data_IF_263508887650
#
_entry.id   IF_263508887650
#
_cell.length_a   1.000
_cell.length_b   1.000
_cell.length_c   1.000
_cell.angle_alpha   90.00
_cell.angle_beta   90.00
_cell.angle_gamma   90.00
#
_symmetry.space_group_name_H-M   'P 1'
#
loop_
_entity.id
_entity.type
_entity.pdbx_description
1 polymer ?
#
# COMPACT_ATOMS: atom_id res chain seq x y z
N UNK A 1 -23.37 0.31 33.15
CA UNK A 1 -21.48 0.06 33.55
C UNK A 1 -20.39 1.05 33.39
N UNK A 2 -19.87 1.68 34.45
CA UNK A 2 -18.71 2.89 34.24
C UNK A 2 -17.27 2.21 33.33
N UNK A 3 -17.31 3.01 31.47
CA UNK A 3 -16.63 2.49 31.00
C UNK A 3 -14.68 2.80 30.71
N UNK A 4 -14.89 3.44 32.01
CA UNK A 4 -13.23 3.48 32.69
C UNK A 4 -13.02 2.39 33.49
N UNK A 5 -13.96 2.08 34.34
CA UNK A 5 -13.99 0.30 34.85
C UNK A 5 -13.10 -0.42 34.10
N UNK A 6 -13.58 -0.87 32.70
CA UNK A 6 -12.77 -1.91 31.84
C UNK A 6 -11.42 -1.63 31.61
N UNK A 7 -10.64 -0.36 31.39
CA UNK A 7 -9.08 -0.05 31.40
C UNK A 7 -8.81 0.20 32.75
N UNK A 8 -9.58 -0.62 33.68
CA UNK A 8 -8.38 -0.10 35.34
C UNK A 8 -8.99 -1.14 36.08
N UNK A 9 -8.81 -2.62 35.52
CA UNK A 9 -8.79 -4.02 36.11
C UNK A 9 -8.47 -4.36 37.73
N UNK A 10 -9.32 -4.47 38.68
CA UNK A 10 -8.75 -4.64 39.86
C UNK A 10 -8.98 -2.92 40.63
N UNK A 11 -9.16 -1.97 40.31
CA UNK A 11 -8.87 -0.86 40.49
C UNK A 11 -10.44 -0.44 40.90
N UNK A 12 -10.88 0.29 41.70
CA UNK A 12 -12.02 0.85 41.60
C UNK A 12 -11.90 2.17 41.81
N UNK A 13 -13.33 3.16 41.75
CA UNK A 13 -13.51 4.53 41.53
C UNK A 13 -13.50 4.94 43.09
N UNK A 14 -12.55 6.14 43.15
CA UNK A 14 -12.40 6.52 44.51
C UNK A 14 -13.82 6.87 45.17
N UNK A 15 -14.32 6.32 46.20
CA UNK A 15 -15.39 7.47 46.74
C UNK A 15 -15.57 8.48 47.22
N UNK A 16 -15.98 9.46 46.97
CA UNK A 16 -15.70 10.67 47.47
C UNK A 16 -15.98 10.67 49.07
N UNK A 17 -14.13 11.75 49.32
CA UNK A 17 -14.47 12.07 50.94
C UNK A 17 -14.77 12.63 51.39
N UNK A 18 -15.59 13.14 52.86
CA UNK A 18 -15.85 14.26 53.61
C UNK A 18 -14.96 15.10 53.54
N UNK A 19 -13.51 14.65 53.43
CA UNK A 19 -12.58 15.87 53.29
C UNK A 19 -12.44 16.95 52.03
N UNK A 20 -13.24 16.46 50.97
CA UNK A 20 -12.45 17.01 49.63
C UNK A 20 -13.82 17.57 49.55
N UNK A 21 -15.51 17.70 50.28
CA UNK A 21 -16.32 18.58 50.18
C UNK A 21 -16.23 20.14 49.76
N UNK A 22 -15.15 20.56 50.51
CA UNK A 22 -15.22 22.20 50.51
C UNK A 22 -14.28 22.36 48.93
N UNK A 23 -13.55 21.12 48.42
CA UNK A 23 -12.81 21.61 47.51
C UNK A 23 -13.87 21.47 45.99
N UNK A 24 -14.87 20.54 46.30
CA UNK A 24 -15.65 20.36 45.32
C UNK A 24 -16.80 21.38 44.89
N UNK A 25 -17.02 21.96 46.02
CA UNK A 25 -17.95 22.78 46.53
C UNK A 25 -17.43 24.25 45.96
N UNK A 26 -16.25 24.43 46.00
CA UNK A 26 -15.44 25.42 45.34
C UNK A 26 -15.37 25.54 43.93
N UNK A 27 -15.17 24.21 43.45
CA UNK A 27 -14.96 23.60 41.86
C UNK A 27 -16.49 24.21 41.35
N UNK A 28 -17.58 23.73 42.04
CA UNK A 28 -18.53 23.71 41.46
C UNK A 28 -18.97 24.59 40.92
N UNK A 29 -19.20 25.66 42.46
CA UNK A 29 -19.27 27.32 42.52
C UNK A 29 -18.49 27.84 40.93
N UNK A 30 -17.07 27.79 41.05
CA UNK A 30 -16.18 27.77 40.02
C UNK A 30 -16.80 27.71 38.46
N UNK A 31 -17.01 27.06 38.04
CA UNK A 31 -17.99 26.00 37.06
C UNK A 31 -19.26 26.72 36.68
N UNK A 32 -20.24 26.44 37.67
CA UNK A 32 -21.31 27.60 37.80
C UNK A 32 -20.97 28.58 37.21
N UNK A 33 -19.43 30.02 37.79
CA UNK A 33 -19.84 31.09 37.21
C UNK A 33 -18.94 30.91 35.88
N UNK A 34 -18.05 30.49 35.91
CA UNK A 34 -17.39 29.84 34.09
C UNK A 34 -18.55 30.54 33.39
N UNK A 35 -19.32 29.10 33.70
CA UNK A 35 -20.75 28.75 32.56
C UNK A 35 -21.26 30.31 32.48
N UNK A 36 -21.90 31.09 33.55
CA UNK A 36 -22.69 31.65 33.31
C UNK A 36 -22.19 33.42 32.64
N UNK A 37 -20.49 33.36 33.25
CA UNK A 37 -19.81 34.52 32.18
C UNK A 37 -19.23 33.91 30.77
N UNK A 38 -19.55 32.28 30.35
CA UNK A 38 -19.24 32.53 29.30
C UNK A 38 -20.41 32.69 28.58
N UNK A 39 -21.69 32.32 28.82
CA UNK A 39 -23.20 32.92 28.48
C UNK A 39 -23.48 34.01 28.00
N UNK A 40 -22.91 35.01 29.18
CA UNK A 40 -22.87 36.50 29.25
C UNK A 40 -22.61 36.94 28.26
N UNK A 41 -21.07 36.28 27.83
CA UNK A 41 -20.28 37.07 26.93
C UNK A 41 -20.67 36.83 25.62
N UNK A 42 -21.00 35.81 25.24
CA UNK A 42 -22.15 35.20 23.94
C UNK A 42 -22.60 36.17 23.97
N UNK A 43 -24.18 36.19 25.06
CA UNK A 43 -24.88 37.58 24.96
C UNK A 43 -24.87 38.72 24.77
N UNK A 44 -23.38 38.76 25.14
CA UNK A 44 -22.95 40.15 24.90
C UNK A 44 -22.16 40.64 23.65
N UNK A 45 -21.84 39.65 22.44
CA UNK A 45 -21.28 39.30 21.40
C UNK A 45 -22.44 39.83 20.28
N UNK A 46 -23.74 38.42 20.68
CA UNK A 46 -25.24 38.85 19.92
C UNK A 46 -25.52 39.86 20.19
N UNK A 47 -26.08 40.75 21.24
CA UNK A 47 -26.74 42.09 21.41
C UNK A 47 -25.82 43.44 20.71
N UNK A 48 -24.10 43.56 20.66
CA UNK A 48 -23.35 44.05 20.14
C UNK A 48 -24.00 44.36 18.79
N UNK A 49 -23.42 42.87 17.54
CA UNK A 49 -24.19 42.28 16.33
C UNK A 49 -25.91 43.15 16.54
N UNK A 50 -26.22 42.81 16.96
CA UNK A 50 -27.88 43.46 16.74
C UNK A 50 -28.27 45.01 17.37
N UNK A 51 -26.83 45.38 17.21
CA UNK A 51 -26.80 46.87 17.92
C UNK A 51 -27.97 47.50 19.01
N UNK A 52 -28.07 46.34 19.60
CA UNK A 52 -28.79 47.03 21.37
C UNK A 52 -27.42 47.45 22.57
N UNK A 53 -27.46 48.60 22.25
CA UNK A 53 -26.43 49.11 23.25
C UNK A 53 -26.85 49.74 24.72
N UNK A 54 -28.17 49.14 24.73
CA UNK A 54 -28.21 49.56 26.21
C UNK A 54 -28.73 47.85 27.00
N UNK A 55 -29.24 46.94 26.24
CA UNK A 55 -29.40 45.85 26.62
C UNK A 55 -28.05 44.79 26.71
N UNK A 56 -26.94 45.46 25.69
CA UNK A 56 -25.42 45.50 25.98
C UNK A 56 -25.16 46.15 27.29
N UNK A 57 -25.22 47.32 27.23
CA UNK A 57 -24.40 47.15 28.49
C UNK A 57 -25.13 46.87 30.15
N UNK A 58 -25.73 46.46 30.17
CA UNK A 58 -26.93 45.67 31.04
C UNK A 58 -25.75 44.14 31.18
N UNK A 59 -25.98 43.41 30.17
CA UNK A 59 -25.21 41.99 30.04
C UNK A 59 -24.08 41.98 30.19
N UNK A 60 -22.95 43.39 30.33
CA UNK A 60 -21.49 43.77 30.35
C UNK A 60 -21.45 43.75 31.67
N UNK A 61 -22.34 44.60 32.79
CA UNK A 61 -22.05 44.97 34.14
C UNK A 61 -22.58 43.30 34.55
N UNK A 62 -23.23 42.38 34.22
CA UNK A 62 -23.26 41.01 35.07
C UNK A 62 -22.37 40.71 34.22
N UNK A 63 -21.41 40.47 33.31
CA UNK A 63 -20.51 39.61 33.04
C UNK A 63 -19.60 39.92 33.96
N UNK A 64 -19.25 41.63 34.20
CA UNK A 64 -17.65 41.86 35.01
C UNK A 64 -18.07 41.53 36.27
N UNK A 65 -19.33 41.35 36.56
CA UNK A 65 -19.23 40.59 38.34
C UNK A 65 -19.00 39.19 38.12
N UNK A 66 -19.60 38.66 37.20
CA UNK A 66 -19.14 37.02 37.17
C UNK A 66 -18.08 37.34 37.26
N UNK A 67 -17.29 37.24 36.15
CA UNK A 67 -15.78 37.51 36.29
C UNK A 67 -15.03 37.65 37.36
N UNK A 68 -15.22 38.81 38.03
CA UNK A 68 -14.55 39.52 39.30
C UNK A 68 -14.94 38.52 40.38
N UNK A 69 -16.27 37.80 40.13
CA UNK A 69 -16.67 36.94 41.61
C UNK A 69 -15.45 35.40 41.47
N UNK A 70 -15.63 34.80 40.02
CA UNK A 70 -14.33 34.10 39.32
C UNK A 70 -13.27 34.15 39.79
N UNK A 71 -12.89 35.50 39.51
CA UNK A 71 -11.33 35.49 39.98
C UNK A 71 -11.02 35.85 40.96
N UNK A 72 -12.00 36.10 42.41
CA UNK A 72 -11.84 35.69 43.17
C UNK A 72 -11.77 34.58 44.03
N UNK A 73 -13.14 33.71 43.51
CA UNK A 73 -12.55 32.00 43.92
C UNK A 73 -11.98 31.66 43.26
N UNK A 74 -10.88 32.02 42.06
CA UNK A 74 -9.78 31.13 42.11
C UNK A 74 -8.41 31.78 42.82
N UNK A 75 -8.91 32.88 43.54
CA UNK A 75 -7.41 33.43 43.83
C UNK A 75 -6.65 34.28 42.85
N UNK A 76 -7.00 34.66 41.53
CA UNK A 76 -6.74 35.28 40.43
C UNK A 76 -6.56 36.39 40.47
N UNK A 77 -5.18 37.44 41.07
CA UNK A 77 -5.42 38.71 40.53
C UNK A 77 -5.88 39.39 39.19
N UNK A 78 -5.65 40.54 39.33
CA UNK A 78 -5.57 41.15 37.75
C UNK A 78 -6.47 42.42 38.26
N UNK A 79 -6.88 42.65 36.73
CA UNK A 79 -8.07 44.14 37.18
C UNK A 79 -9.59 43.98 37.49
N UNK A 80 -9.98 44.61 38.16
CA UNK A 80 -11.14 44.46 38.47
C UNK A 80 -12.31 45.11 37.27
N UNK A 81 -12.71 44.03 36.56
CA UNK A 81 -13.73 44.44 35.55
C UNK A 81 -14.78 45.46 36.02
N UNK A 82 -15.52 45.14 37.20
CA UNK A 82 -16.89 45.94 37.86
C UNK A 82 -15.93 47.33 37.61
N UNK A 83 -14.83 47.61 38.15
CA UNK A 83 -14.44 48.60 38.36
C UNK A 83 -14.06 49.59 36.69
N UNK A 84 -13.28 48.75 35.68
CA UNK A 84 -13.82 49.47 33.85
C UNK A 84 -15.06 49.09 33.75
N UNK A 85 -15.65 48.44 34.28
CA UNK A 85 -17.01 48.53 33.41
C UNK A 85 -18.12 50.06 33.79
N UNK A 86 -17.79 50.07 35.18
CA UNK A 86 -18.44 51.74 35.60
C UNK A 86 -17.34 53.43 35.23
N UNK A 87 -16.38 52.76 35.12
CA UNK A 87 -15.31 54.27 34.28
C UNK A 87 -16.00 53.99 33.18
N UNK A 88 -17.10 53.14 31.86
CA UNK A 88 -17.09 53.51 30.55
C UNK A 88 -18.34 54.44 30.63
N UNK A 89 -18.87 54.73 31.59
CA UNK A 89 -20.25 55.60 32.32
C UNK A 89 -21.54 54.56 32.41
N UNK A 90 -22.81 55.27 32.25
CA UNK A 90 -23.85 54.43 32.45
C UNK A 90 -24.75 53.84 31.19
N UNK A 91 -24.46 54.62 29.99
CA UNK A 91 -24.96 54.31 28.96
C UNK A 91 -23.68 54.38 27.66
N UNK A 92 -22.66 53.27 27.94
CA UNK A 92 -21.23 53.49 27.40
C UNK A 92 -21.87 53.26 25.09
N UNK A 93 -21.27 53.40 24.73
CA UNK A 93 -21.30 53.29 23.00
C UNK A 93 -21.08 51.91 22.68
N UNK A 94 -21.75 51.37 21.53
CA UNK A 94 -21.43 50.16 20.99
C UNK A 94 -20.28 49.58 21.08
N UNK A 95 -19.41 50.76 20.40
CA UNK A 95 -17.59 50.64 20.19
C UNK A 95 -16.62 50.23 21.71
N UNK A 96 -17.38 51.36 22.52
CA UNK A 96 -16.73 51.22 23.59
C UNK A 96 -17.19 49.89 24.70
N UNK A 97 -18.42 49.16 24.23
CA UNK A 97 -18.86 47.81 24.97
C UNK A 97 -18.40 46.77 24.08
N UNK A 98 -17.89 46.87 22.83
CA UNK A 98 -17.09 45.34 22.02
C UNK A 98 -15.45 45.66 23.01
N UNK A 99 -14.80 46.93 22.97
CA UNK A 99 -13.70 47.09 23.37
C UNK A 99 -13.59 46.44 24.81
N UNK A 100 -14.56 46.46 25.68
CA UNK A 100 -14.76 45.74 26.73
C UNK A 100 -14.94 44.51 26.95
N UNK A 101 -16.26 43.86 25.86
CA UNK A 101 -16.04 42.33 25.55
C UNK A 101 -14.90 41.69 25.06
N UNK A 102 -13.73 42.38 24.65
CA UNK A 102 -12.96 42.11 24.11
C UNK A 102 -11.66 41.28 25.04
N UNK A 103 -11.86 42.55 26.31
CA UNK A 103 -11.23 42.43 27.41
C UNK A 103 -11.95 41.33 28.10
N UNK A 104 -12.96 41.61 28.06
CA UNK A 104 -13.75 40.10 29.52
C UNK A 104 -13.60 38.73 28.59
N UNK A 105 -13.01 38.52 27.68
CA UNK A 105 -12.95 37.39 27.13
C UNK A 105 -11.35 37.05 27.06
N UNK A 106 -10.56 38.21 26.77
CA UNK A 106 -9.58 37.57 27.54
C UNK A 106 -9.35 37.23 28.62
N UNK A 107 -9.96 37.86 29.46
CA UNK A 107 -10.15 37.82 30.98
C UNK A 107 -10.70 36.07 31.37
N UNK A 108 -11.56 35.88 30.63
CA UNK A 108 -11.96 34.28 30.75
C UNK A 108 -11.09 33.45 30.33
N UNK A 109 -10.90 33.82 29.50
CA UNK A 109 -9.75 32.33 28.93
C UNK A 109 -8.06 32.56 29.73
N UNK A 110 -8.33 33.91 30.77
CA UNK A 110 -6.98 33.03 31.57
C UNK A 110 -7.43 32.55 32.67
N UNK A 111 -9.07 32.81 33.20
CA UNK A 111 -9.59 32.48 34.52
C UNK A 111 -9.92 30.89 34.13
N UNK A 112 -10.13 30.42 32.61
CA UNK A 112 -10.51 29.46 32.51
C UNK A 112 -9.06 28.65 32.58
N UNK A 113 -7.95 29.03 32.21
CA UNK A 113 -6.58 28.35 32.40
C UNK A 113 -6.31 28.06 33.69
N UNK A 114 -6.83 28.98 34.31
CA UNK A 114 -5.85 29.46 36.12
C UNK A 114 -7.27 28.30 36.43
N UNK A 115 -8.21 28.27 36.20
CA UNK A 115 -9.36 26.89 36.90
C UNK A 115 -8.58 25.46 36.32
N UNK A 116 -8.20 25.37 35.19
CA UNK A 116 -7.88 24.05 34.92
C UNK A 116 -5.93 23.56 35.71
N UNK A 117 -5.29 25.24 35.64
CA UNK A 117 -4.03 24.59 36.91
C UNK A 117 -4.52 24.21 38.51
N UNK A 118 -5.66 25.21 39.13
CA UNK A 118 -6.06 24.79 40.31
C UNK A 118 -6.38 23.09 40.16
N UNK A 119 -7.03 22.82 39.79
CA UNK A 119 -7.43 21.39 39.16
C UNK A 119 -6.56 20.57 39.20
N UNK A 120 -5.90 21.01 38.65
CA UNK A 120 -4.27 19.78 38.45
C UNK A 120 -3.44 19.63 39.73
N UNK A 121 -3.78 20.97 40.30
CA UNK A 121 -3.18 20.97 41.55
C UNK A 121 -3.87 20.89 42.87
N UNK A 122 -3.56 22.19 43.30
CA UNK A 122 -4.35 21.95 45.04
C UNK A 122 -5.89 21.94 45.06
N UNK A 123 -6.67 21.92 43.63
CA UNK A 123 -7.93 21.25 44.15
C UNK A 123 -8.10 19.76 43.37
N UNK A 124 -7.04 19.41 43.14
CA UNK A 124 -6.87 17.66 42.78
C UNK A 124 -7.63 16.77 43.39
N UNK A 125 -8.67 15.88 43.38
CA UNK A 125 -9.17 14.77 44.04
C UNK A 125 -8.53 13.72 43.40
N UNK A 126 -9.19 12.74 44.24
CA UNK A 126 -8.85 12.01 44.04
C UNK A 126 -8.86 10.51 42.96
N UNK A 127 -10.98 10.77 42.61
CA UNK A 127 -11.51 10.86 41.50
C UNK A 127 -10.46 11.33 39.95
N UNK A 128 -10.22 12.62 40.18
CA UNK A 128 -9.39 13.24 39.07
C UNK A 128 -8.00 11.89 38.76
N UNK A 129 -7.20 11.68 39.58
CA UNK A 129 -6.22 10.53 39.76
C UNK A 129 -6.41 9.32 38.98
N UNK A 130 -7.50 9.13 39.20
CA UNK A 130 -8.17 7.92 38.79
C UNK A 130 -8.92 8.17 37.38
N UNK A 131 -9.33 8.78 36.89
CA UNK A 131 -9.60 8.71 35.45
C UNK A 131 -8.45 8.91 34.32
N UNK A 132 -7.39 10.57 35.23
CA UNK A 132 -6.46 11.05 34.59
C UNK A 132 -5.55 9.40 33.73
N UNK A 133 -5.89 8.30 34.81
CA UNK A 133 -5.12 7.03 34.50
C UNK A 133 -5.83 6.16 33.74
N UNK A 134 -7.41 6.04 33.86
CA UNK A 134 -8.18 5.16 33.42
C UNK A 134 -7.69 5.74 31.23
N UNK A 135 -7.73 7.38 31.51
CA UNK A 135 -7.77 7.76 30.12
C UNK A 135 -6.05 7.69 29.39
N UNK A 136 -5.15 7.89 30.19
CA UNK A 136 -3.72 7.11 29.83
C UNK A 136 -3.95 5.67 29.55
N UNK A 137 -4.64 4.76 30.22
CA UNK A 137 -4.46 3.39 29.75
C UNK A 137 -4.94 3.37 28.45
N UNK A 138 -6.36 3.76 28.22
CA UNK A 138 -7.40 3.97 26.88
C UNK A 138 -6.03 4.51 25.64
N UNK A 139 -5.76 5.55 25.90
CA UNK A 139 -4.85 6.26 24.85
C UNK A 139 -3.68 5.46 24.50
N UNK A 140 -3.03 4.71 25.69
CA UNK A 140 -1.83 3.51 25.48
C UNK A 140 -2.42 2.95 24.54
N UNK A 141 -3.55 1.76 24.79
CA UNK A 141 -4.50 0.41 24.49
C UNK A 141 -4.48 1.15 22.52
N UNK A 142 -5.02 1.74 22.54
CA UNK A 142 -5.65 2.58 21.24
C UNK A 142 -4.56 2.74 20.22
N UNK A 143 -3.22 3.19 20.89
CA UNK A 143 -1.97 3.46 20.45
C UNK A 143 -1.21 1.84 19.70
N UNK A 144 -1.54 0.89 20.71
CA UNK A 144 -1.14 -0.32 20.81
C UNK A 144 -1.85 -1.05 19.19
N UNK A 145 -3.23 -0.75 19.60
CA UNK A 145 -4.16 -1.56 18.15
C UNK A 145 -3.43 -0.76 17.26
N UNK A 146 -3.78 0.91 16.80
CA UNK A 146 -3.12 1.35 15.85
C UNK A 146 -2.08 0.63 15.25
N UNK A 147 -1.28 0.25 16.03
CA UNK A 147 0.13 -0.09 15.53
C UNK A 147 0.21 -1.43 15.19
N UNK A 148 -0.57 -2.35 15.87
CA UNK A 148 -0.91 -3.82 15.84
C UNK A 148 -1.62 -3.74 13.78
N UNK A 149 -2.92 -2.88 13.83
CA UNK A 149 -3.45 -3.03 12.42
C UNK A 149 -2.65 -2.34 11.61
N UNK A 150 -1.52 -1.51 11.65
CA UNK A 150 -1.04 -1.28 10.83
C UNK A 150 0.19 -2.42 10.40
N UNK A 151 0.95 -2.68 11.24
CA UNK A 151 1.83 -3.73 11.28
C UNK A 151 1.12 -4.71 10.48
N UNK A 152 -0.22 -5.58 10.89
CA UNK A 152 -0.77 -6.48 10.11
C UNK A 152 -0.94 -6.15 8.54
N UNK A 153 -1.48 -4.72 8.39
CA UNK A 153 -1.99 -4.64 6.76
C UNK A 153 -0.02 -4.85 6.06
N UNK A 154 0.91 -3.73 6.94
CA UNK A 154 2.28 -3.97 6.11
C UNK A 154 2.21 -5.26 5.45
N UNK A 155 2.06 -6.29 6.37
CA UNK A 155 2.79 -7.84 6.65
C UNK A 155 2.06 -8.60 5.22
N UNK A 156 0.57 -8.17 5.26
CA UNK A 156 -0.19 -8.72 4.11
C UNK A 156 0.08 -8.51 3.22
N UNK A 157 0.68 -7.12 2.39
CA UNK A 157 0.90 -6.63 0.85
C UNK A 157 2.27 -7.27 1.45
N UNK A 158 3.37 -7.15 1.94
CA UNK A 158 4.45 -8.06 1.73
C UNK A 158 4.35 -9.39 1.46
N UNK A 159 3.60 -10.01 1.85
CA UNK A 159 3.25 -11.74 1.78
C UNK A 159 2.89 -11.68 0.64
N UNK A 160 1.66 -10.92 0.23
CA UNK A 160 1.43 -11.11 -1.17
C UNK A 160 1.90 -10.41 -2.70
N UNK A 161 2.78 -9.23 -1.69
CA UNK A 161 3.79 -9.54 -3.49
C UNK A 161 4.84 -10.68 -3.70
N UNK A 162 4.72 -11.13 -2.11
CA UNK A 162 6.28 -12.35 -1.96
C UNK A 162 5.12 -13.96 -3.00
N UNK A 163 4.20 -14.30 -3.19
CA UNK A 163 2.72 -14.72 -3.64
C UNK A 163 2.90 -14.45 -5.07
N UNK A 164 2.69 -13.50 -5.13
CA UNK A 164 2.82 -13.02 -6.78
C UNK A 164 4.04 -13.20 -7.69
N UNK A 165 5.56 -12.88 -7.03
CA UNK A 165 6.35 -12.77 -7.60
C UNK A 165 7.03 -14.29 -7.47
N UNK A 166 6.63 -15.20 -6.55
CA UNK A 166 6.36 -16.63 -6.63
C UNK A 166 5.77 -17.17 -7.62
N UNK A 167 4.27 -17.35 -7.98
CA UNK A 167 3.88 -17.80 -9.04
C UNK A 167 4.54 -17.23 -10.25
N UNK A 168 4.87 -15.86 -10.90
CA UNK A 168 5.47 -15.76 -11.82
C UNK A 168 6.65 -16.15 -11.82
N UNK A 169 7.69 -16.36 -11.20
CA UNK A 169 9.09 -17.66 -11.21
C UNK A 169 8.46 -19.21 -11.32
N UNK A 170 7.51 -19.47 -11.42
CA UNK A 170 7.14 -20.81 -11.06
C UNK A 170 6.68 -21.18 -12.79
N UNK A 171 5.42 -19.79 -12.75
CA UNK A 171 4.95 -20.01 -14.45
C UNK A 171 6.23 -19.96 -15.07
N UNK A 172 6.98 -19.07 -15.54
CA UNK A 172 8.43 -19.17 -16.32
C UNK A 172 9.27 -20.43 -16.44
N UNK A 173 9.40 -20.99 -14.82
CA UNK A 173 10.05 -22.27 -14.82
C UNK A 173 9.42 -23.62 -15.58
N UNK A 174 7.84 -23.46 -15.86
CA UNK A 174 6.79 -24.44 -15.97
C UNK A 174 7.09 -23.71 -17.94
N UNK A 175 6.75 -22.82 -18.24
CA UNK A 175 7.23 -22.58 -19.44
C UNK A 175 8.52 -22.67 -20.01
N UNK A 176 9.30 -22.75 -19.50
CA UNK A 176 11.25 -23.08 -19.88
C UNK A 176 11.04 -24.80 -19.98
N UNK A 177 10.19 -25.54 -18.95
CA UNK A 177 10.16 -27.19 -19.31
C UNK A 177 9.43 -27.68 -20.43
N UNK A 178 8.31 -27.13 -20.43
CA UNK A 178 7.64 -27.51 -21.97
C UNK A 178 8.73 -26.79 -22.81
N UNK A 179 9.03 -25.53 -22.75
CA UNK A 179 10.17 -25.56 -24.63
C UNK A 179 10.89 -26.71 -24.21
N UNK A 180 11.70 -26.97 -23.44
CA UNK A 180 12.56 -27.77 -23.12
C UNK A 180 12.37 -29.37 -23.98
N UNK A 181 11.05 -29.59 -23.34
CA UNK A 181 10.30 -30.91 -23.90
C UNK A 181 10.33 -30.93 -24.85
N UNK A 182 9.62 -29.75 -25.84
CA UNK A 182 9.04 -29.99 -27.08
C UNK A 182 10.23 -29.40 -27.67
N UNK A 183 11.01 -28.82 -27.77
CA UNK A 183 12.88 -28.94 -28.42
C UNK A 183 13.22 -30.59 -28.36
N UNK A 184 13.42 -31.55 -27.38
CA UNK A 184 13.26 -32.47 -27.46
C UNK A 184 12.51 -33.52 -27.91
N UNK A 185 11.59 -33.54 -28.11
CA UNK A 185 10.76 -34.13 -29.11
C UNK A 185 10.84 -33.82 -30.43
N UNK A 186 10.99 -32.35 -31.21
CA UNK A 186 11.77 -31.87 -32.36
C UNK A 186 13.18 -32.75 -32.44
N UNK A 187 14.03 -32.95 -31.80
CA UNK A 187 15.13 -33.22 -32.08
C UNK A 187 14.58 -34.72 -32.26
N UNK A 188 14.33 -35.50 -31.58
CA UNK A 188 13.95 -36.88 -32.04
C UNK A 188 12.91 -37.01 -32.94
N UNK A 189 12.07 -36.33 -33.43
CA UNK A 189 10.95 -36.21 -34.52
C UNK A 189 12.44 -35.89 -35.76
N UNK A 190 13.08 -35.33 -35.57
CA UNK A 190 14.16 -35.05 -36.52
C UNK A 190 15.06 -35.88 -37.13
N UNK A 191 15.35 -36.97 -35.91
CA UNK A 191 16.51 -37.83 -35.84
C UNK A 191 15.49 -39.07 -36.73
N UNK A 192 14.06 -39.22 -36.30
CA UNK A 192 13.31 -40.14 -36.87
C UNK A 192 13.15 -40.05 -38.21
N UNK A 193 12.81 -38.82 -39.37
CA UNK A 193 12.90 -38.15 -40.05
C UNK A 193 14.19 -38.83 -41.47
N UNK A 194 15.26 -38.64 -40.51
CA UNK A 194 16.75 -38.64 -41.05
C UNK A 194 16.88 -40.69 -40.99
N UNK A 195 16.62 -41.21 -40.10
CA UNK A 195 16.58 -42.60 -40.55
C UNK A 195 15.71 -43.02 -41.22
N UNK A 196 14.37 -42.67 -41.49
CA UNK A 196 13.08 -43.11 -42.54
C UNK A 196 13.61 -42.35 -43.53
N UNK A 197 14.13 -41.66 -44.13
CA UNK A 197 14.69 -41.36 -45.86
C UNK A 197 16.17 -41.86 -45.96
N UNK A 198 17.16 -41.79 -44.85
CA UNK A 198 18.46 -41.48 -45.43
C UNK A 198 19.10 -40.92 -45.90
N UNK A 199 18.38 -39.57 -45.23
CA UNK A 199 19.10 -38.38 -45.96
C UNK A 199 19.34 -37.18 -44.70
N UNK A 200 20.43 -36.44 -44.85
CA UNK A 200 20.76 -35.13 -43.84
C UNK A 200 19.61 -34.32 -43.79
N UNK A 201 19.39 -33.70 -42.38
CA UNK A 201 18.00 -32.79 -42.21
C UNK A 201 17.82 -31.59 -43.19
N UNK A 202 19.06 -31.06 -44.19
CA UNK A 202 18.81 -30.35 -44.97
C UNK A 202 18.09 -30.72 -45.94
N UNK A 203 18.28 -32.05 -46.56
CA UNK A 203 17.98 -33.07 -47.66
C UNK A 203 16.15 -33.55 -47.80
N UNK A 204 16.16 -33.12 -46.19
CA UNK A 204 14.34 -33.60 -45.22
C UNK A 204 13.34 -32.69 -45.47
N UNK A 205 13.86 -31.09 -45.17
CA UNK A 205 13.27 -30.16 -44.49
C UNK A 205 13.65 -29.24 -46.20
N UNK A 206 14.45 -29.61 -46.51
CA UNK A 206 14.54 -28.62 -48.25
C UNK A 206 14.97 -27.50 -47.86
N UNK A 207 15.95 -26.88 -46.86
CA UNK A 207 16.57 -25.93 -46.68
C UNK A 207 17.64 -26.13 -45.91
N UNK A 208 18.43 -25.39 -45.93
CA UNK A 208 20.03 -25.80 -45.63
C UNK A 208 19.99 -24.45 -44.28
N UNK A 209 19.13 -23.88 -43.87
CA UNK A 209 18.67 -22.89 -42.94
C UNK A 209 17.54 -22.37 -42.46
N UNK A 210 16.63 -23.15 -41.72
CA UNK A 210 15.34 -22.92 -41.06
C UNK A 210 15.23 -21.69 -40.35
N UNK A 211 16.60 -21.88 -39.80
CA UNK A 211 15.95 -20.23 -38.73
C UNK A 211 16.73 -18.73 -39.34
N UNK A 212 17.24 -18.85 -41.03
CA UNK A 212 17.98 -17.98 -41.20
C UNK A 212 16.60 -17.01 -41.88
N UNK A 213 16.79 -15.61 -41.12
CA UNK A 213 15.72 -14.20 -41.18
C UNK A 213 15.39 -14.08 -40.31
N UNK A 214 14.91 -14.96 -39.37
CA UNK A 214 14.52 -14.95 -38.25
C UNK A 214 15.36 -13.84 -37.10
N UNK A 215 16.51 -13.61 -37.45
CA UNK A 215 17.25 -12.77 -36.20
C UNK A 215 16.49 -10.86 -36.44
N UNK A 216 17.26 -10.50 -34.88
CA UNK A 216 16.56 -9.32 -34.79
C UNK A 216 15.31 -8.92 -34.87
N UNK A 217 14.68 -9.70 -34.38
CA UNK A 217 13.26 -9.07 -34.28
C UNK A 217 12.39 -9.98 -33.36
N UNK A 218 11.70 -9.48 -32.80
CA UNK A 218 10.38 -10.30 -31.91
C UNK A 218 9.89 -11.31 -32.57
N UNK A 219 10.22 -12.93 -32.66
CA UNK A 219 9.46 -13.80 -33.08
C UNK A 219 7.86 -14.10 -32.44
N UNK A 220 7.64 -13.64 -31.43
CA UNK A 220 6.34 -13.49 -31.08
C UNK A 220 5.06 -13.26 -31.83
N UNK A 221 5.31 -12.23 -32.56
CA UNK A 221 5.01 -11.47 -33.21
C UNK A 221 5.06 -10.97 -34.57
N UNK A 222 5.51 -12.10 -35.30
CA UNK A 222 5.81 -12.68 -36.65
C UNK A 222 4.57 -13.19 -37.30
N UNK A 223 4.04 -11.82 -38.05
CA UNK A 223 2.53 -12.56 -39.12
C UNK A 223 2.83 -13.70 -39.45
N UNK A 224 1.13 -13.83 -39.81
CA UNK A 224 1.54 -15.04 -41.07
C UNK A 224 1.90 -14.71 -42.31
N UNK A 225 2.55 -15.25 -42.82
CA UNK A 225 2.88 -15.37 -44.21
C UNK A 225 4.87 -14.28 -44.22
N UNK A 226 5.20 -14.44 -42.87
CA UNK A 226 6.63 -13.99 -42.37
C UNK A 226 7.76 -14.66 -43.08
N UNK A 227 9.28 -14.38 -43.54
CA UNK A 227 9.59 -15.48 -43.74
C UNK A 227 10.09 -16.51 -43.67
N UNK A 228 10.37 -16.39 -41.85
CA UNK A 228 10.58 -17.27 -40.45
C UNK A 228 9.87 -18.36 -40.31
N UNK A 229 8.82 -17.69 -40.21
CA UNK A 229 7.44 -18.67 -39.95
C UNK A 229 6.88 -19.69 -40.69
N UNK A 230 6.99 -19.14 -42.57
CA UNK A 230 7.02 -19.93 -43.07
C UNK A 230 7.52 -21.08 -43.36
N UNK A 231 9.33 -20.60 -43.05
CA UNK A 231 10.28 -21.52 -43.11
C UNK A 231 10.30 -22.67 -42.29
N UNK A 232 9.66 -22.28 -40.98
CA UNK A 232 8.83 -23.12 -39.67
C UNK A 232 8.23 -24.48 -40.43
N UNK A 233 6.97 -23.43 -40.93
CA UNK A 233 5.88 -24.11 -41.00
C UNK A 233 5.89 -25.45 -41.72
N UNK A 234 6.26 -24.62 -43.09
CA UNK A 234 7.27 -25.75 -44.45
C UNK A 234 8.07 -26.92 -43.76
N UNK A 235 9.27 -26.64 -42.97
CA UNK A 235 10.07 -27.39 -42.35
C UNK A 235 9.28 -28.75 -41.89
N UNK A 236 8.86 -28.41 -40.47
CA UNK A 236 8.03 -29.07 -39.53
C UNK A 236 6.77 -29.92 -40.24
N UNK A 237 6.11 -29.75 -41.72
CA UNK A 237 5.35 -30.54 -42.04
C UNK A 237 6.05 -31.62 -42.84
N UNK A 238 7.28 -30.96 -43.83
CA UNK A 238 7.95 -31.94 -44.03
C UNK A 238 8.43 -32.68 -43.02
N UNK A 239 9.53 -32.89 -42.00
CA UNK A 239 9.49 -33.56 -40.68
C UNK A 239 8.37 -34.72 -40.27
N UNK A 240 7.55 -33.75 -40.58
CA UNK A 240 6.27 -35.19 -39.77
C UNK A 240 5.84 -36.03 -41.23
N UNK A 241 5.82 -35.59 -42.18
CA UNK A 241 5.25 -36.44 -43.30
C UNK A 241 6.78 -37.83 -43.25
N UNK A 242 7.97 -37.56 -43.28
CA UNK A 242 9.12 -38.25 -43.27
C UNK A 242 9.02 -38.99 -42.20
N UNK A 243 8.82 -38.75 -41.13
CA UNK A 243 8.68 -39.63 -39.42
C UNK A 243 7.08 -40.14 -39.67
N UNK A 244 6.05 -39.69 -40.14
CA UNK A 244 4.39 -40.36 -40.18
C UNK A 244 4.22 -39.74 -38.50
N UNK A 245 4.76 -38.53 -38.48
CA UNK A 245 4.17 -38.34 -37.20
C UNK A 245 2.58 -37.87 -37.05
N UNK A 246 1.97 -37.38 -35.96
CA UNK A 246 0.51 -37.30 -35.57
C UNK A 246 0.50 -35.81 -35.94
N UNK A 247 -0.85 -35.22 -36.68
CA UNK A 247 -1.09 -33.91 -36.62
C UNK A 247 -1.16 -33.62 -35.34
N UNK A 248 -1.83 -33.98 -34.43
CA UNK A 248 -1.82 -33.53 -32.58
C UNK A 248 0.24 -33.20 -32.58
N UNK A 249 1.26 -34.13 -32.86
CA UNK A 249 2.26 -33.96 -32.52
C UNK A 249 2.92 -32.68 -33.01
N UNK A 250 2.39 -32.29 -34.57
CA UNK A 250 2.86 -31.00 -35.54
C UNK A 250 2.35 -30.05 -35.09
N UNK A 251 1.15 -29.89 -34.08
CA UNK A 251 0.17 -28.76 -33.81
C UNK A 251 1.01 -28.68 -32.50
N UNK A 252 1.24 -29.14 -31.43
CA UNK A 252 2.29 -28.64 -30.18
C UNK A 252 3.77 -28.41 -30.53
N UNK A 253 4.31 -28.53 -31.80
CA UNK A 253 5.13 -28.07 -32.49
C UNK A 253 5.20 -26.94 -33.15
N UNK A 254 3.84 -26.52 -33.08
CA UNK A 254 3.78 -24.95 -34.21
C UNK A 254 5.08 -23.44 -33.56
N UNK A 255 4.57 -23.37 -32.04
CA UNK A 255 5.12 -22.28 -31.25
C UNK A 255 5.52 -22.85 -30.08
N UNK A 256 6.53 -22.50 -29.28
CA UNK A 256 7.14 -22.23 -28.01
C UNK A 256 6.09 -21.62 -27.21
N UNK A 257 6.01 -22.04 -25.79
CA UNK A 257 4.87 -21.61 -25.13
C UNK A 257 4.87 -19.93 -24.57
N UNK A 258 5.82 -19.00 -25.48
CA UNK A 258 5.94 -18.00 -25.21
C UNK A 258 5.50 -17.47 -26.71
N UNK A 259 5.29 -18.26 -28.04
CA UNK A 259 4.43 -18.24 -28.90
C UNK A 259 5.36 -17.89 -29.86
N UNK A 260 6.59 -17.89 -29.79
CA UNK A 260 7.79 -17.63 -31.31
C UNK A 260 7.45 -19.06 -32.19
N UNK A 261 8.02 -19.09 -33.58
CA UNK A 261 8.32 -20.23 -33.72
C UNK A 261 9.53 -20.79 -33.27
N UNK A 262 9.88 -22.22 -33.37
CA UNK A 262 11.03 -23.23 -33.47
C UNK A 262 11.62 -22.75 -34.53
N UNK A 263 12.98 -23.18 -34.10
CA UNK A 263 14.02 -22.87 -35.13
C UNK A 263 14.64 -24.13 -35.32
N UNK A 264 15.14 -24.29 -36.28
CA UNK A 264 16.00 -25.36 -36.83
C UNK A 264 17.73 -24.66 -37.35
N UNK A 265 18.59 -25.26 -37.19
CA UNK A 265 19.98 -24.69 -37.75
C UNK A 265 20.63 -26.28 -38.64
N UNK A 266 19.84 -26.52 -39.46
CA UNK A 266 20.31 -27.60 -40.26
C UNK A 266 21.77 -28.08 -41.00
N UNK A 267 22.61 -27.59 -40.17
CA UNK A 267 24.49 -27.89 -40.07
C UNK A 267 25.15 -29.26 -40.69
N UNK A 268 24.36 -29.88 -40.37
CA UNK A 268 24.54 -31.42 -41.17
C UNK A 268 25.07 -31.98 -42.49
N UNK A 269 26.35 -31.35 -42.40
CA UNK A 269 27.24 -32.07 -43.64
C UNK A 269 27.57 -30.97 -44.63
N UNK A 270 27.22 -29.62 -44.49
CA UNK A 270 27.72 -28.51 -44.81
C UNK A 270 29.19 -28.23 -44.65
N UNK A 271 29.83 -28.93 -44.00
CA UNK A 271 31.33 -29.01 -43.93
C UNK A 271 31.79 -29.80 -44.51
N UNK A 272 32.85 -30.62 -45.37
CA UNK A 272 33.29 -31.52 -45.24
C UNK A 272 34.38 -31.99 -44.49
N UNK A 273 34.98 -30.95 -43.55
CA UNK A 273 35.85 -30.92 -42.45
C UNK A 273 35.21 -31.14 -41.34
N UNK A 274 33.76 -30.97 -41.30
CA UNK A 274 33.15 -31.38 -39.72
C UNK A 274 31.90 -32.42 -40.40
N UNK A 275 31.62 -33.56 -40.89
CA UNK A 275 30.93 -34.08 -41.74
C UNK A 275 29.71 -34.52 -40.15
N UNK A 276 30.48 -34.90 -38.83
CA UNK A 276 29.19 -34.51 -37.89
C UNK A 276 28.78 -33.68 -37.00
N UNK A 277 28.76 -32.63 -37.43
CA UNK A 277 28.17 -31.25 -36.93
C UNK A 277 26.81 -31.51 -36.30
N UNK A 278 26.22 -31.92 -35.37
CA UNK A 278 24.99 -32.07 -35.00
C UNK A 278 24.39 -30.81 -35.35
N UNK A 279 23.10 -30.98 -36.32
CA UNK A 279 21.66 -30.07 -36.43
C UNK A 279 21.51 -29.64 -34.70
N UNK A 280 20.76 -28.27 -34.75
CA UNK A 280 20.57 -27.94 -33.47
C UNK A 280 18.76 -27.49 -33.58
N UNK A 281 18.06 -27.74 -32.75
CA UNK A 281 17.03 -26.94 -32.52
C UNK A 281 16.89 -26.06 -31.40
N UNK A 282 16.01 -25.11 -31.97
CA UNK A 282 16.30 -23.59 -30.75
C UNK A 282 14.48 -23.37 -30.70
N UNK A 283 14.33 -22.48 -29.43
CA UNK A 283 13.26 -21.85 -29.06
C UNK A 283 13.81 -20.40 -28.64
N UNK A 284 13.67 -19.15 -28.89
CA UNK A 284 14.06 -18.28 -28.76
C UNK A 284 13.75 -17.51 -27.57
N UNK A 285 13.12 -18.23 -26.49
CA UNK A 285 12.73 -17.61 -25.53
C UNK A 285 11.93 -17.14 -24.99
N UNK A 286 11.86 -16.45 -23.80
CA UNK A 286 10.72 -15.42 -23.11
C UNK A 286 10.61 -14.32 -23.59
N UNK A 287 11.69 -13.93 -24.05
CA UNK A 287 12.38 -12.73 -25.03
C UNK A 287 11.73 -12.69 -26.26
N UNK A 288 11.37 -13.78 -26.95
CA UNK A 288 11.24 -14.21 -28.50
C UNK A 288 12.19 -13.40 -29.56
N UNK A 289 13.73 -13.12 -29.04
CA UNK A 289 14.83 -12.57 -29.48
C UNK A 289 15.53 -13.88 -30.19
N UNK A 290 15.98 -14.06 -31.40
CA UNK A 290 16.75 -15.16 -31.39
C UNK A 290 18.51 -14.37 -31.37
N UNK A 291 19.53 -15.58 -31.31
CA UNK A 291 20.48 -14.87 -30.93
C UNK A 291 20.83 -14.44 -29.78
N UNK A 292 20.54 -14.80 -28.38
CA UNK A 292 20.75 -14.10 -27.38
C UNK A 292 20.95 -15.34 -26.28
N UNK A 293 21.19 -15.15 -24.86
CA UNK A 293 21.35 -15.55 -23.66
C UNK A 293 19.88 -15.93 -23.47
N UNK A 294 18.75 -15.73 -23.64
CA UNK A 294 17.56 -16.82 -23.42
C UNK A 294 17.13 -17.24 -24.75
N UNK A 295 17.79 -17.95 -25.57
CA UNK A 295 17.55 -19.16 -26.44
C UNK A 295 17.58 -21.10 -25.67
N UNK A 296 16.78 -21.32 -26.01
CA UNK A 296 16.84 -22.79 -25.27
C UNK A 296 17.62 -23.89 -26.45
N UNK A 297 18.58 -24.41 -26.66
CA UNK A 297 19.19 -24.92 -27.88
C UNK A 297 19.14 -26.53 -27.27
N UNK A 298 18.96 -26.84 -28.28
CA UNK A 298 19.11 -28.86 -28.00
C UNK A 298 19.63 -29.28 -29.45
N UNK A 299 20.81 -30.06 -29.35
CA UNK A 299 21.45 -30.58 -30.26
C UNK A 299 20.50 -31.95 -30.72
N UNK A 300 20.48 -31.89 -32.38
CA UNK A 300 19.81 -32.84 -32.75
C UNK A 300 20.55 -33.68 -32.91
N UNK A 301 20.52 -35.30 -32.66
CA UNK A 301 21.50 -36.50 -32.98
C UNK A 301 21.52 -36.46 -34.26
N UNK A 302 23.12 -36.65 -34.92
CA UNK A 302 23.55 -36.94 -36.16
C UNK A 302 23.27 -38.90 -36.88
N UNK A 303 22.37 -39.06 -37.46
CA UNK A 303 22.04 -40.66 -37.96
C UNK A 303 22.81 -41.40 -38.07
N UNK A 304 24.07 -40.76 -38.89
CA UNK A 304 25.22 -41.15 -39.78
C UNK A 304 26.28 -41.32 -39.36
N UNK A 305 26.65 -40.36 -38.11
CA UNK A 305 28.00 -40.40 -37.25
C UNK A 305 27.41 -41.22 -35.94
N UNK A 306 28.98 -42.25 -35.73
CA UNK A 306 28.70 -42.91 -34.59
C UNK A 306 28.78 -42.43 -33.18
N UNK A 307 27.76 -42.79 -32.24
CA UNK A 307 27.46 -42.18 -30.95
C UNK A 307 28.83 -41.84 -29.94
N UNK A 308 29.09 -41.37 -29.02
CA UNK A 308 30.32 -41.62 -28.37
C UNK A 308 29.93 -42.30 -27.38
N UNK A 309 28.50 -43.45 -27.12
CA UNK A 309 28.66 -44.83 -26.74
C UNK A 309 29.12 -45.69 -27.36
N UNK A 310 29.01 -45.68 -28.70
CA UNK A 310 29.42 -46.60 -29.87
C UNK A 310 30.97 -46.93 -30.39
N UNK A 311 31.89 -45.60 -29.64
CA UNK A 311 33.21 -45.31 -30.03
C UNK A 311 34.14 -46.35 -28.82
N UNK A 312 34.60 -47.89 -29.28
CA UNK A 312 35.26 -48.53 -28.33
C UNK A 312 36.32 -48.19 -27.42
#
# INVERSE_FOLDING_TARGET
>A
MDFLSFFMPGERRPAPRAADAAVRAARARAEELLGRATGRLDGLFALLAAADARDAGLVAALLAEDLDALAGQLGAGGEILTEVRAGLGPMPGAEILAGFARRAQARLDALERKLAERKAGDWRLAVDRYEARALWRVRTALIVCVGLLAASLLLGDTLAKKRRDFAAMVALLHERTEAQNALDALAELALAAKKATGKPLFAVTGQNCTSCGCEGRDLRLVPQGDVCRRQWEAARERLGAAAKASPRTLERLARDPWGSPYLLNENEGESPDFPCLPDAAVSAGQNGLFGDADDIVVAVPNAFCPTDKERP
#
